data_IF_377965552004
#
_entry.id   IF_377965552004
#
_cell.length_a   1.000
_cell.length_b   1.000
_cell.length_c   1.000
_cell.angle_alpha   90.00
_cell.angle_beta   90.00
_cell.angle_gamma   90.00
#
_symmetry.space_group_name_H-M   'P 1'
#
loop_
_entity.id
_entity.type
_entity.pdbx_description
1 polymer ?
#
# COMPACT_ATOMS: atom_id res chain seq x y z
N UNK A 1 -28.04 -13.91 -16.69
CA UNK A 1 -27.14 -13.06 -16.50
C UNK A 1 -25.74 -14.02 -16.26
N UNK A 2 -24.87 -13.17 -17.14
CA UNK A 2 -23.66 -14.39 -16.56
C UNK A 2 -23.18 -14.61 -15.02
N UNK A 3 -22.72 -15.69 -14.66
CA UNK A 3 -22.23 -15.91 -13.77
C UNK A 3 -20.55 -14.86 -13.26
N UNK A 4 -20.68 -13.91 -12.36
CA UNK A 4 -19.60 -13.63 -11.94
C UNK A 4 -18.30 -14.55 -11.66
N UNK A 5 -17.53 -13.98 -12.21
CA UNK A 5 -15.76 -14.59 -11.58
C UNK A 5 -15.52 -14.26 -10.53
N UNK A 6 -14.78 -15.12 -10.04
CA UNK A 6 -14.00 -14.52 -8.57
C UNK A 6 -13.18 -14.12 -9.22
N UNK A 7 -11.62 -14.03 -8.26
CA UNK A 7 -10.58 -13.41 -8.19
C UNK A 7 -9.58 -14.40 -8.09
N UNK A 8 -9.90 -15.49 -8.09
CA UNK A 8 -9.00 -16.73 -8.03
C UNK A 8 -8.98 -17.52 -9.74
N UNK A 9 -10.37 -16.93 -10.21
CA UNK A 9 -10.67 -17.64 -11.19
C UNK A 9 -10.15 -16.50 -12.62
N UNK A 10 -10.25 -15.64 -12.22
CA UNK A 10 -9.68 -15.04 -13.35
C UNK A 10 -7.82 -14.97 -12.86
N UNK A 11 -7.24 -14.97 -11.75
CA UNK A 11 -5.69 -15.23 -12.00
C UNK A 11 -5.75 -16.79 -12.92
N UNK A 12 -6.37 -17.33 -12.11
CA UNK A 12 -6.02 -18.78 -13.04
C UNK A 12 -5.87 -19.18 -14.75
N UNK A 13 -6.56 -18.06 -15.15
CA UNK A 13 -6.16 -17.59 -16.80
C UNK A 13 -5.15 -17.74 -17.04
N UNK A 14 -4.06 -16.81 -16.21
CA UNK A 14 -2.61 -16.71 -16.44
C UNK A 14 -1.88 -17.84 -15.93
N UNK A 15 -2.29 -19.18 -15.40
CA UNK A 15 -1.30 -20.44 -15.05
C UNK A 15 -1.06 -19.95 -13.55
N UNK A 16 -1.55 -19.22 -13.17
CA UNK A 16 -1.35 -18.50 -11.22
C UNK A 16 -2.60 -19.05 -10.56
N UNK A 17 -2.34 -19.15 -8.94
CA UNK A 17 -3.44 -19.19 -8.25
C UNK A 17 -2.89 -18.82 -6.48
N UNK A 18 -4.02 -18.14 -5.89
CA UNK A 18 -3.63 -17.60 -5.24
C UNK A 18 -2.93 -18.56 -3.82
N UNK A 19 -2.08 -18.15 -2.76
CA UNK A 19 -1.87 -19.13 -1.66
C UNK A 19 -2.64 -18.48 -0.95
N UNK A 20 -4.05 -19.23 -0.22
CA UNK A 20 -4.74 -18.84 0.90
C UNK A 20 -4.23 -18.57 2.19
N UNK A 21 -2.89 -19.24 2.18
CA UNK A 21 -2.63 -19.22 3.73
C UNK A 21 -1.48 -18.03 3.68
N UNK A 22 -1.27 -17.34 2.61
CA UNK A 22 -0.58 -16.21 2.88
C UNK A 22 -1.14 -15.23 2.17
N UNK A 23 -2.00 -14.45 2.94
CA UNK A 23 -2.85 -13.20 2.91
C UNK A 23 -3.05 -12.58 4.22
N UNK A 24 -2.81 -10.94 4.38
CA UNK A 24 -3.17 -10.53 5.57
C UNK A 24 -5.31 -10.75 5.50
N UNK A 25 -5.83 -10.80 6.40
CA UNK A 25 -6.93 -11.04 6.67
C UNK A 25 -7.84 -9.43 6.81
N UNK A 26 -8.84 -9.51 5.83
CA UNK A 26 -10.00 -8.22 6.47
C UNK A 26 -10.52 -7.85 7.86
N UNK A 27 -10.93 -8.93 8.63
CA UNK A 27 -10.89 -8.98 10.22
C UNK A 27 -9.65 -7.69 10.96
N UNK A 28 -8.34 -8.16 10.45
CA UNK A 28 -7.34 -7.30 10.97
C UNK A 28 -6.97 -5.92 10.46
N UNK A 29 -7.33 -5.70 9.12
CA UNK A 29 -7.68 -4.55 8.18
C UNK A 29 -8.54 -3.38 8.96
N UNK A 30 -9.84 -4.15 9.16
CA UNK A 30 -11.08 -3.59 9.97
C UNK A 30 -10.77 -3.22 11.31
N UNK A 31 -9.79 -3.79 11.72
CA UNK A 31 -9.19 -3.74 13.77
C UNK A 31 -8.57 -2.59 13.54
N UNK A 32 -7.64 -2.34 12.72
CA UNK A 32 -6.38 -1.92 12.71
C UNK A 32 -6.91 0.03 11.94
N UNK A 33 -7.62 0.33 11.17
CA UNK A 33 -8.52 0.92 10.16
C UNK A 33 -8.11 2.27 10.94
N UNK A 34 -8.78 2.69 12.34
CA UNK A 34 -8.47 3.67 13.23
C UNK A 34 -6.84 4.44 12.71
N UNK A 35 -5.77 3.37 12.91
CA UNK A 35 -4.32 3.54 12.88
C UNK A 35 -4.34 3.98 11.49
N UNK A 36 -4.80 3.10 10.58
CA UNK A 36 -4.11 3.01 9.28
C UNK A 36 -4.82 4.65 8.49
N UNK A 37 -5.74 4.78 8.57
CA UNK A 37 -6.04 6.06 8.09
C UNK A 37 -5.62 7.02 8.81
N UNK A 38 -5.15 7.32 9.75
CA UNK A 38 -4.71 8.36 10.69
C UNK A 38 -2.94 8.18 10.38
N UNK A 39 -2.61 7.37 9.79
CA UNK A 39 -1.27 7.33 9.45
C UNK A 39 -1.14 7.69 7.58
N UNK A 40 -1.83 7.17 6.91
CA UNK A 40 -2.46 7.75 5.62
C UNK A 40 -2.41 9.54 5.87
N UNK A 41 -3.11 10.14 6.72
CA UNK A 41 -3.65 11.38 6.59
C UNK A 41 -2.29 12.52 7.27
N UNK A 42 -1.83 11.95 8.12
CA UNK A 42 -0.47 12.65 8.78
C UNK A 42 0.61 11.55 8.61
N UNK A 43 1.21 11.15 7.25
CA UNK A 43 1.92 10.32 7.40
C UNK A 43 3.59 10.70 7.95
N UNK A 44 3.46 12.24 7.50
CA UNK A 44 4.83 12.95 7.51
C UNK A 44 5.37 13.22 9.13
N UNK A 45 3.90 13.20 10.57
CA UNK A 45 4.40 13.07 11.38
C UNK A 45 4.49 11.27 11.55
N UNK A 46 3.66 11.03 11.29
CA UNK A 46 3.98 9.43 11.70
C UNK A 46 5.75 8.82 11.36
N UNK A 47 6.12 9.82 10.01
CA UNK A 47 7.79 9.18 9.46
C UNK A 47 8.88 9.75 10.62
N UNK A 48 8.28 10.65 11.27
CA UNK A 48 9.62 11.28 12.00
C UNK A 48 9.65 10.28 13.56
N UNK A 49 8.21 9.47 13.96
CA UNK A 49 8.08 8.62 15.53
C UNK A 49 8.28 7.48 14.41
N UNK A 50 8.02 7.09 13.27
CA UNK A 50 8.42 5.56 13.11
C UNK A 50 9.24 4.77 13.13
N UNK A 51 10.98 5.46 13.18
CA UNK A 51 12.03 4.36 13.64
C UNK A 51 12.02 4.38 14.51
N UNK A 52 11.73 5.56 15.46
CA UNK A 52 11.60 5.25 16.90
C UNK A 52 11.10 4.04 17.74
N UNK A 53 9.90 4.56 17.36
CA UNK A 53 8.64 2.94 17.85
C UNK A 53 9.04 2.07 17.39
N UNK A 54 9.54 1.39 15.94
CA UNK A 54 10.27 0.19 15.89
C UNK A 54 11.79 -0.38 17.09
N UNK A 55 12.00 1.04 17.34
CA UNK A 55 13.47 0.65 17.99
C UNK A 55 12.82 0.68 19.17
N UNK A 56 12.29 1.11 19.63
CA UNK A 56 11.60 1.21 20.74
C UNK A 56 12.30 2.30 22.16
N UNK A 57 12.39 3.44 21.53
CA UNK A 57 13.23 4.78 21.92
C UNK A 57 12.15 5.99 21.53
N UNK A 58 11.16 5.87 21.93
CA UNK A 58 9.80 6.79 21.93
C UNK A 58 9.74 7.10 23.19
N UNK A 59 9.66 8.16 23.87
CA UNK A 59 9.12 8.95 24.94
C UNK A 59 7.71 9.62 24.79
N UNK A 60 6.75 8.98 25.56
CA UNK A 60 5.41 9.66 25.01
C UNK A 60 5.63 11.50 25.54
N UNK A 61 6.83 11.69 26.45
CA UNK A 61 6.97 13.17 26.60
C UNK A 61 7.74 14.14 25.64
N UNK A 62 7.66 13.75 24.54
CA UNK A 62 8.28 14.18 23.05
C UNK A 62 7.32 13.90 22.10
N UNK A 63 6.23 13.53 21.94
CA UNK A 63 5.49 13.69 21.34
C UNK A 63 4.73 15.16 20.91
N UNK A 64 4.78 15.61 20.10
CA UNK A 64 3.86 16.88 19.37
C UNK A 64 2.08 16.09 19.24
N UNK A 65 1.14 16.98 19.92
CA UNK A 65 -0.24 16.49 19.71
C UNK A 65 -0.46 15.82 18.50
N UNK A 66 0.35 15.69 16.94
CA UNK A 66 -0.34 14.70 15.95
C UNK A 66 0.01 13.67 16.65
N UNK A 67 1.48 13.86 16.59
CA UNK A 67 2.47 12.24 17.25
C UNK A 67 1.71 11.34 18.40
N UNK A 68 1.27 12.64 19.56
CA UNK A 68 0.21 11.78 20.24
C UNK A 68 -1.10 11.03 19.43
N UNK A 69 -1.91 11.79 18.98
CA UNK A 69 -2.99 10.68 18.28
C UNK A 69 -2.62 9.43 18.19
N UNK A 70 -1.74 9.54 16.51
CA UNK A 70 -1.09 8.60 16.08
C UNK A 70 -0.62 7.30 17.06
N UNK A 71 -0.27 7.53 18.53
CA UNK A 71 0.51 6.64 19.23
C UNK A 71 -0.69 5.78 19.81
N UNK A 72 -1.99 7.10 20.36
CA UNK A 72 -2.95 6.51 20.45
C UNK A 72 -3.76 5.74 20.16
N UNK A 73 -3.72 5.69 18.64
CA UNK A 73 -4.59 5.14 17.84
C UNK A 73 -4.11 3.97 17.38
N UNK A 74 -2.07 3.78 17.49
CA UNK A 74 -1.82 2.29 17.15
C UNK A 74 -1.75 1.95 18.45
N UNK A 75 -1.78 2.49 19.62
CA UNK A 75 -2.09 1.50 21.00
C UNK A 75 -3.56 0.45 21.20
N UNK A 76 -4.80 2.00 20.79
CA UNK A 76 -5.94 1.22 20.74
C UNK A 76 -5.93 0.23 19.92
N UNK A 77 -5.21 0.01 18.72
CA UNK A 77 -4.73 -1.34 17.56
C UNK A 77 -4.01 -2.46 18.31
N UNK A 78 -3.52 -2.26 19.41
CA UNK A 78 -2.26 -3.41 20.73
C UNK A 78 -1.15 -3.64 19.08
N UNK A 79 -0.93 -2.47 18.42
CA UNK A 79 0.20 -2.36 17.85
C UNK A 79 1.13 -1.52 18.50
N UNK A 80 1.48 -0.48 19.08
CA UNK A 80 2.29 -0.44 20.31
C UNK A 80 1.91 -0.44 21.22
N UNK A 81 3.07 -0.76 22.22
CA UNK A 81 3.09 -0.68 23.99
C UNK A 81 3.97 -0.16 24.48
N UNK A 82 3.71 0.26 25.47
CA UNK A 82 4.22 1.45 27.12
C UNK A 82 5.32 0.28 27.51
N UNK A 83 6.16 0.46 27.80
CA UNK A 83 6.94 -0.16 29.07
C UNK A 83 6.70 0.35 30.37
N UNK A 84 6.90 0.12 31.60
CA UNK A 84 6.81 0.45 32.73
C UNK A 84 7.69 1.72 32.84
N UNK A 85 8.72 1.91 31.77
CA UNK A 85 9.79 2.94 32.14
C UNK A 85 8.90 4.42 31.10
N UNK A 86 7.86 3.97 30.56
CA UNK A 86 7.56 5.26 29.61
C UNK A 86 7.86 4.88 28.35
N UNK A 87 8.39 4.01 28.23
CA UNK A 87 9.03 3.98 26.56
C UNK A 87 8.03 3.05 25.45
N UNK A 88 7.54 4.04 24.27
CA UNK A 88 6.63 3.30 23.48
C UNK A 88 7.27 2.48 22.86
N UNK A 89 6.79 1.10 21.77
CA UNK A 89 7.22 0.16 20.98
C UNK A 89 6.41 -0.21 20.18
N UNK A 90 7.01 -1.25 18.85
CA UNK A 90 6.28 -2.16 18.49
C UNK A 90 6.76 -3.06 18.91
N UNK A 91 5.94 -3.91 19.57
CA UNK A 91 6.15 -4.84 20.36
C UNK A 91 6.48 -6.47 19.84
N UNK A 92 5.17 -6.61 18.78
CA UNK A 92 5.75 -7.65 18.18
C UNK A 92 6.24 -8.14 16.91
N UNK A 93 6.02 -9.08 16.06
CA UNK A 93 6.70 -9.03 14.84
C UNK A 93 5.48 -8.49 13.62
N UNK A 94 3.87 -8.49 14.34
CA UNK A 94 2.97 -8.18 13.30
C UNK A 94 3.04 -6.67 13.40
N UNK A 95 3.17 -6.03 14.36
CA UNK A 95 2.67 -4.85 14.77
C UNK A 95 4.55 -4.02 13.97
N UNK A 96 5.64 -4.42 14.56
CA UNK A 96 6.94 -4.37 13.13
C UNK A 96 6.37 -4.58 11.87
N UNK A 97 5.74 -5.22 11.19
CA UNK A 97 5.24 -5.47 9.88
C UNK A 97 4.43 -4.06 9.44
N UNK A 98 3.61 -3.80 10.42
CA UNK A 98 2.45 -2.81 10.06
C UNK A 98 3.32 -1.48 10.44
N UNK A 99 3.98 -0.85 11.03
CA UNK A 99 4.56 -0.05 11.45
C UNK A 99 5.90 0.33 10.24
N UNK A 100 6.32 -0.56 9.83
CA UNK A 100 7.57 -0.31 8.72
C UNK A 100 6.83 -0.23 7.29
N UNK A 101 5.20 -0.99 6.65
CA UNK A 101 4.85 -0.74 5.87
C UNK A 101 3.28 -1.51 5.39
N UNK A 102 3.17 -2.07 6.43
CA UNK A 102 1.92 -3.22 6.44
C UNK A 102 0.72 -2.59 6.23
N UNK A 103 0.54 -1.06 6.70
CA UNK A 103 -0.54 -0.37 7.32
C UNK A 103 -1.08 -0.01 5.75
N UNK A 104 -0.04 0.68 5.14
CA UNK A 104 -0.24 0.92 3.57
C UNK A 104 -1.34 0.06 2.66
N UNK A 105 -1.07 -1.09 2.96
CA UNK A 105 -1.47 -2.49 2.25
C UNK A 105 -2.75 -2.37 2.98
N UNK A 106 -2.74 -2.63 4.31
CA UNK A 106 -4.42 -2.01 4.72
C UNK A 106 -5.26 -1.70 4.40
N UNK A 107 -4.49 0.20 4.79
CA UNK A 107 -5.29 1.26 4.21
C UNK A 107 -5.83 1.10 2.71
N UNK A 108 -5.11 0.95 1.51
CA UNK A 108 -5.40 0.47 0.38
C UNK A 108 -6.51 -0.60 0.00
N UNK A 109 -6.42 -1.50 1.03
CA UNK A 109 -7.20 -3.01 0.78
C UNK A 109 -8.87 -2.36 1.37
N UNK A 110 -9.04 -1.48 2.56
CA UNK A 110 -9.63 -0.93 3.07
C UNK A 110 -10.54 0.09 1.50
N UNK A 111 -9.66 1.05 1.28
CA UNK A 111 -10.19 2.21 0.49
C UNK A 111 -10.66 1.21 -0.61
N UNK A 112 -9.91 -0.09 -1.25
CA UNK A 112 -10.16 -0.75 -2.56
C UNK A 112 -11.99 -1.35 -2.24
N UNK A 113 -11.95 -2.08 -0.84
CA UNK A 113 -13.89 -2.37 -0.32
C UNK A 113 -14.62 -1.05 -0.76
N UNK A 114 -14.34 -0.14 0.03
CA UNK A 114 -15.09 1.48 0.21
C UNK A 114 -15.13 2.05 -1.48
N UNK A 115 -14.26 1.84 -2.34
CA UNK A 115 -14.50 2.23 -3.81
C UNK A 115 -15.32 1.06 -4.55
N UNK A 116 -15.69 0.14 -4.22
CA UNK A 116 -16.79 -0.87 -4.36
C UNK A 116 -16.35 -2.06 -5.29
N UNK A 117 -15.29 -2.29 -4.83
CA UNK A 117 -14.39 -3.20 -5.38
C UNK A 117 -15.38 -4.98 -4.73
N UNK A 118 -15.56 -5.49 -5.66
CA UNK A 118 -16.70 -6.81 -5.00
C UNK A 118 -15.80 -8.09 -4.45
N UNK A 119 -14.66 -8.26 -4.78
CA UNK A 119 -13.37 -8.35 -4.11
C UNK A 119 -11.95 -8.19 -3.77
N UNK A 120 -11.41 -8.47 -2.59
CA UNK A 120 -10.26 -7.40 -2.48
C UNK A 120 -9.59 -8.77 -1.34
N UNK A 121 -8.08 -8.98 -1.72
CA UNK A 121 -6.91 -9.29 -0.95
C UNK A 121 -6.11 -8.16 -0.74
N UNK A 122 -5.15 -8.68 0.26
CA UNK A 122 -3.70 -7.83 0.77
C UNK A 122 -2.56 -8.97 1.18
N UNK A 123 -1.24 -8.34 1.02
CA UNK A 123 -0.39 -9.47 1.12
C UNK A 123 -0.24 -10.57 0.60
N UNK A 124 -0.81 -10.43 -0.36
CA UNK A 124 -0.62 -11.60 -0.92
C UNK A 124 -0.07 -12.53 -2.23
N UNK A 125 0.26 -13.40 -1.55
CA UNK A 125 1.16 -14.30 -2.74
C UNK A 125 0.68 -15.48 -3.47
N UNK A 126 0.63 -15.11 -4.43
CA UNK A 126 0.83 -15.80 -5.95
C UNK A 126 1.68 -16.46 -6.26
N UNK A 127 1.34 -18.06 -6.96
CA UNK A 127 2.28 -18.82 -7.57
C UNK A 127 1.68 -19.18 -8.66
N UNK A 128 2.34 -19.58 -9.44
CA UNK A 128 2.65 -19.67 -10.78
C UNK A 128 3.33 -20.73 -11.73
N UNK A 129 2.67 -21.29 -12.54
CA UNK A 129 3.48 -22.67 -13.27
C UNK A 129 3.37 -22.41 -14.75
N UNK A 130 4.10 -21.66 -15.69
CA UNK A 130 4.34 -21.46 -17.39
C UNK A 130 5.56 -22.45 -17.81
N UNK A 131 4.88 -22.93 -18.63
CA UNK A 131 6.07 -24.01 -19.47
C UNK A 131 7.10 -24.49 -18.49
N UNK A 132 6.60 -25.60 -17.66
CA UNK A 132 7.48 -26.41 -16.65
C UNK A 132 8.14 -25.27 -15.49
N UNK A 133 7.74 -24.15 -15.79
CA UNK A 133 8.95 -23.29 -14.92
C UNK A 133 7.91 -22.96 -13.54
N UNK A 134 8.45 -22.73 -12.64
CA UNK A 134 7.23 -22.21 -11.18
C UNK A 134 7.89 -21.08 -10.78
N UNK A 135 7.24 -20.36 -9.82
CA UNK A 135 7.46 -19.47 -9.27
C UNK A 135 6.69 -18.79 -8.44
N UNK A 136 7.06 -17.83 -7.39
CA UNK A 136 5.85 -17.01 -6.38
C UNK A 136 6.29 -15.39 -6.60
N UNK A 137 4.62 -14.96 -6.17
CA UNK A 137 5.04 -13.38 -6.39
C UNK A 137 3.88 -12.66 -5.76
N UNK A 138 4.70 -11.62 -4.17
CA UNK A 138 3.59 -10.63 -3.25
C UNK A 138 3.56 -9.73 -4.02
N UNK A 139 1.59 -9.70 -4.34
CA UNK A 139 0.55 -8.66 -4.49
C UNK A 139 0.36 -7.56 -3.37
N UNK A 140 0.93 -6.52 -3.15
CA UNK A 140 0.43 -5.89 -1.66
C UNK A 140 -0.73 -5.73 -1.97
N UNK A 141 -1.74 -5.44 -3.07
CA UNK A 141 -3.65 -5.33 -3.24
C UNK A 141 -3.86 -5.92 -4.23
N UNK A 142 -4.57 -7.10 -4.48
CA UNK A 142 -5.44 -7.35 -5.65
C UNK A 142 -6.86 -6.91 -5.30
N UNK A 143 -7.73 -6.42 -6.21
CA UNK A 143 -9.16 -6.24 -6.07
C UNK A 143 -9.58 -6.90 -7.31
N UNK A 144 -10.72 -7.19 -7.58
CA UNK A 144 -11.57 -7.51 -8.59
C UNK A 144 -13.14 -6.35 -8.82
N UNK A 145 -13.01 -5.42 -9.56
CA UNK A 145 -14.33 -4.99 -10.36
C UNK A 145 -15.02 -5.15 -11.34
N UNK A 146 -15.94 -5.62 -11.11
CA UNK A 146 -17.07 -6.72 -11.97
C UNK A 146 -16.55 -7.61 -12.81
N UNK A 147 -15.99 -8.11 -13.87
CA UNK A 147 -14.74 -8.94 -14.27
C UNK A 147 -13.53 -8.44 -14.75
N UNK A 148 -12.78 -7.10 -14.55
CA UNK A 148 -11.56 -6.46 -13.61
C UNK A 148 -10.69 -6.70 -12.91
N UNK A 149 -9.62 -7.12 -12.62
CA UNK A 149 -8.62 -7.24 -12.11
C UNK A 149 -8.05 -5.47 -11.85
N UNK A 150 -7.63 -5.48 -10.56
CA UNK A 150 -6.71 -4.12 -10.11
C UNK A 150 -6.17 -4.74 -9.52
N UNK A 151 -4.32 -4.58 -9.90
CA UNK A 151 -3.28 -4.37 -8.73
C UNK A 151 -3.00 -3.29 -8.25
N UNK A 152 -2.25 -3.41 -7.08
CA UNK A 152 -1.84 -2.12 -6.22
C UNK A 152 -0.20 -2.35 -6.02
N UNK A 153 0.47 -1.99 -5.97
CA UNK A 153 1.71 -2.18 -5.35
C UNK A 153 2.20 -1.11 -4.47
N UNK A 154 2.26 -1.13 -3.03
CA UNK A 154 2.08 -0.17 -1.77
C UNK A 154 3.91 -0.20 -1.47
N UNK A 155 4.39 1.05 -1.68
CA UNK A 155 5.82 1.48 -1.29
C UNK A 155 5.78 2.74 -0.25
N UNK A 156 5.86 2.41 1.38
CA UNK A 156 6.24 3.02 2.37
C UNK A 156 7.45 4.11 2.11
N UNK A 157 7.87 4.32 1.60
CA UNK A 157 8.97 5.78 1.22
C UNK A 157 9.15 6.43 2.09
N UNK A 158 10.04 6.92 2.44
CA UNK A 158 9.71 8.42 3.28
C UNK A 158 9.30 9.52 2.46
N UNK A 159 8.55 10.67 3.56
CA UNK A 159 7.84 11.03 2.80
C UNK A 159 8.57 12.65 1.90
N UNK A 160 9.35 12.80 2.19
CA UNK A 160 10.43 13.79 1.21
C UNK A 160 11.19 13.61 0.09
N UNK A 161 10.90 14.08 -1.13
CA UNK A 161 11.39 14.02 -2.11
C UNK A 161 13.10 14.71 -2.31
N UNK A 162 14.15 14.26 -2.89
CA UNK A 162 15.56 15.08 -2.94
C UNK A 162 15.68 14.51 -4.45
N UNK A 163 15.22 15.95 -5.66
CA UNK A 163 16.28 15.50 -6.81
C UNK A 163 17.71 14.60 -7.05
N UNK A 164 18.53 15.27 -6.24
CA UNK A 164 20.14 14.70 -6.21
C UNK A 164 19.95 13.54 -5.35
N UNK A 165 19.22 12.99 -5.21
CA UNK A 165 19.13 11.27 -4.33
C UNK A 165 19.23 10.41 -5.22
N UNK A 166 20.06 9.99 -5.91
CA UNK A 166 20.04 8.97 -7.14
C UNK A 166 19.68 7.48 -6.66
N UNK A 167 19.71 6.90 -5.35
CA UNK A 167 19.68 6.18 -5.15
C UNK A 167 17.86 5.72 -5.11
N UNK A 168 17.38 7.09 -4.31
CA UNK A 168 15.94 6.82 -4.65
C UNK A 168 15.01 7.41 -5.41
N UNK A 169 15.82 7.65 -6.32
CA UNK A 169 14.73 7.39 -7.94
C UNK A 169 14.91 6.36 -8.65
N UNK A 170 16.19 5.49 -7.97
CA UNK A 170 16.21 4.17 -8.76
C UNK A 170 14.93 3.65 -8.35
N UNK A 171 14.95 3.70 -7.13
CA UNK A 171 13.72 2.53 -6.41
C UNK A 171 12.27 3.34 -6.38
N UNK A 172 12.05 4.49 -6.99
CA UNK A 172 11.17 4.41 -7.43
C UNK A 172 10.83 4.28 -8.62
N UNK A 173 12.05 4.05 -9.91
CA UNK A 173 11.55 3.33 -10.88
C UNK A 173 11.97 1.71 -10.94
N UNK A 174 12.24 1.40 -9.97
CA UNK A 174 12.14 -0.21 -9.79
C UNK A 174 10.84 -0.43 -8.88
N UNK A 175 10.22 0.39 -8.22
CA UNK A 175 8.94 0.04 -8.08
C UNK A 175 7.76 0.15 -8.62
N UNK A 176 8.08 1.26 -10.21
CA UNK A 176 6.87 1.11 -10.58
C UNK A 176 6.99 0.09 -12.18
N UNK A 177 8.47 -0.38 -12.44
CA UNK A 177 8.69 -1.56 -13.15
C UNK A 177 8.01 -2.62 -12.20
N UNK A 178 7.58 -2.75 -11.01
CA UNK A 178 7.14 -3.97 -10.79
C UNK A 178 6.16 -3.73 -10.44
N UNK A 179 5.32 -2.71 -10.24
CA UNK A 179 3.71 -2.78 -10.26
C UNK A 179 3.49 -2.56 -11.78
N UNK A 180 4.23 -2.35 -13.04
CA UNK A 180 3.80 -2.47 -14.37
C UNK A 180 3.67 -3.90 -14.63
N UNK A 181 4.95 -5.01 -13.92
CA UNK A 181 4.65 -6.34 -14.23
C UNK A 181 3.57 -7.28 -13.81
N UNK A 182 3.16 -6.67 -12.92
CA UNK A 182 2.06 -7.56 -12.25
C UNK A 182 1.15 -7.61 -13.27
N UNK A 183 0.45 -6.68 -14.36
CA UNK A 183 -0.10 -7.11 -15.14
C UNK A 183 -0.09 -7.81 -16.24
N UNK A 184 1.30 -7.74 -16.11
CA UNK A 184 1.81 -8.43 -17.38
C UNK A 184 1.90 -10.23 -17.27
N UNK A 185 1.88 -10.57 -16.23
CA UNK A 185 2.01 -11.67 -15.66
C UNK A 185 0.37 -12.23 -15.20
N UNK A 186 0.05 -11.51 -15.03
CA UNK A 186 -1.45 -11.91 -13.69
C UNK A 186 -2.60 -11.45 -14.42
N UNK A 187 -2.59 -10.13 -15.23
CA UNK A 187 -3.41 -9.17 -15.72
C UNK A 187 -3.95 -9.99 -16.82
N UNK A 188 -5.43 -9.21 -17.36
CA UNK A 188 -5.54 -9.01 -18.86
C UNK A 188 -5.15 -7.82 -19.19
N UNK A 189 -6.08 -7.69 -20.96
CA UNK A 189 -5.71 -6.37 -21.40
C UNK A 189 -6.47 -5.44 -20.50
N UNK A 190 -7.60 -5.48 -20.09
CA UNK A 190 -8.02 -4.53 -19.10
C UNK A 190 -7.87 -4.31 -17.68
N UNK A 191 -6.85 -4.89 -16.97
CA UNK A 191 -6.32 -4.81 -15.85
C UNK A 191 -5.78 -3.52 -15.10
N UNK A 192 -6.09 -3.00 -14.52
CA UNK A 192 -5.84 -1.67 -13.60
C UNK A 192 -4.61 -2.36 -12.75
N UNK A 193 -3.59 -1.32 -13.32
CA UNK A 193 -2.39 -1.06 -12.30
C UNK A 193 -2.18 0.09 -11.57
N UNK A 194 -2.05 -0.10 -10.00
CA UNK A 194 -1.98 1.24 -9.49
C UNK A 194 -0.67 0.93 -8.31
N UNK A 195 0.52 2.27 -8.70
CA UNK A 195 1.39 2.16 -7.65
C UNK A 195 1.03 3.00 -6.74
N UNK A 196 1.10 2.65 -5.16
CA UNK A 196 0.93 3.37 -4.24
C UNK A 196 2.06 3.91 -3.50
N UNK A 197 2.59 5.25 -3.55
CA UNK A 197 3.86 5.48 -2.96
C UNK A 197 3.14 6.93 -1.56
N UNK A 198 4.12 7.01 -0.75
CA UNK A 198 4.04 8.09 0.64
C UNK A 198 4.91 8.54 0.22
N UNK A 199 5.75 8.94 -1.38
CA UNK A 199 6.73 9.96 -1.19
C UNK A 199 5.67 11.37 -1.87
N UNK A 200 5.99 12.41 -1.50
CA UNK A 200 5.57 13.80 -1.86
C UNK A 200 6.64 13.48 -2.88
N UNK A 201 5.56 13.66 -4.47
CA UNK A 201 5.95 13.98 -5.59
C UNK A 201 5.53 14.95 -6.31
N UNK A 202 5.15 15.52 -5.75
CA UNK A 202 3.88 16.55 -6.21
C UNK A 202 4.40 17.93 -5.85
N UNK A 203 5.02 18.90 -7.28
CA UNK A 203 4.87 20.46 -6.09
C UNK A 203 3.24 21.16 -6.13
N UNK A 204 2.53 21.31 -4.99
CA UNK A 204 1.71 21.49 -4.90
C UNK A 204 1.33 23.23 -5.58
N UNK A 205 2.42 24.32 -4.70
CA UNK A 205 2.37 25.42 -5.50
C UNK A 205 2.68 25.74 -7.17
N UNK A 206 3.54 25.17 -7.81
CA UNK A 206 3.29 25.07 -9.03
C UNK A 206 2.97 24.14 -9.86
N UNK A 207 2.14 23.32 -9.61
CA UNK A 207 1.37 22.27 -9.73
C UNK A 207 2.00 21.48 -11.34
N UNK A 208 3.21 21.38 -11.01
CA UNK A 208 3.75 19.91 -11.57
C UNK A 208 4.35 19.09 -10.82
N UNK A 209 5.04 17.81 -11.37
CA UNK A 209 5.49 16.67 -10.74
C UNK A 209 7.06 17.42 -9.95
N UNK A 210 7.54 16.84 -9.11
CA UNK A 210 8.84 16.93 -8.69
C UNK A 210 9.73 15.83 -9.38
N UNK A 211 9.26 14.69 -9.75
CA UNK A 211 10.31 13.58 -11.04
C UNK A 211 9.67 13.46 -11.69
N UNK A 212 9.31 14.43 -12.91
CA UNK A 212 8.65 14.28 -14.29
C UNK A 212 8.91 12.86 -15.16
N UNK A 213 10.10 12.21 -14.88
CA UNK A 213 10.67 11.01 -15.55
C UNK A 213 9.60 10.07 -15.17
N UNK A 214 9.33 9.93 -13.73
CA UNK A 214 8.80 8.77 -13.19
C UNK A 214 7.74 8.60 -13.73
N UNK A 215 6.56 9.95 -13.81
CA UNK A 215 5.43 10.40 -14.00
C UNK A 215 5.30 10.04 -15.94
N UNK A 216 6.02 10.59 -16.34
CA UNK A 216 6.37 10.19 -17.91
C UNK A 216 6.26 8.16 -18.27
N UNK A 217 7.15 7.72 -17.76
CA UNK A 217 7.39 6.24 -17.94
C UNK A 217 5.71 5.72 -17.37
N UNK A 218 5.16 6.46 -15.91
CA UNK A 218 4.00 6.08 -15.65
C UNK A 218 2.92 5.56 -16.06
N UNK A 219 2.91 7.01 -17.09
CA UNK A 219 1.52 6.86 -18.17
C UNK A 219 2.19 5.69 -19.37
N UNK A 220 3.38 6.11 -19.62
CA UNK A 220 3.43 5.01 -20.79
C UNK A 220 3.08 3.85 -21.02
N UNK A 221 3.52 3.17 -18.89
CA UNK A 221 3.16 1.69 -18.86
C UNK A 221 2.08 1.82 -18.50
N UNK A 222 1.14 2.98 -18.42
CA UNK A 222 -0.14 2.60 -18.07
C UNK A 222 -0.58 2.35 -17.06
N UNK A 223 0.27 2.66 -15.72
CA UNK A 223 0.46 2.28 -14.28
C UNK A 223 0.35 4.09 -13.40
N UNK A 224 -0.72 3.92 -13.04
CA UNK A 224 -1.62 5.22 -12.09
C UNK A 224 -0.88 5.23 -10.89
N UNK A 225 0.13 6.52 -10.87
CA UNK A 225 0.54 6.41 -9.52
C UNK A 225 -0.58 7.59 -8.45
N UNK A 226 -0.65 6.71 -7.42
CA UNK A 226 -1.59 7.09 -6.28
C UNK A 226 -0.22 7.64 -5.28
N UNK A 227 -0.28 9.14 -5.20
CA UNK A 227 1.19 9.70 -4.29
C UNK A 227 0.50 10.06 -2.86
N UNK A 228 1.39 10.49 -2.26
CA UNK A 228 1.21 11.05 -0.65
C UNK A 228 -0.26 12.12 -0.52
N UNK A 229 0.11 12.44 -1.70
CA UNK A 229 -1.58 13.97 -1.71
C UNK A 229 -2.69 13.07 -1.57
N UNK A 230 -2.46 12.13 -2.52
CA UNK A 230 -3.46 11.54 -2.46
C UNK A 230 -4.16 10.23 -1.24
N UNK A 231 -3.17 10.43 -0.08
CA UNK A 231 -3.55 9.36 1.04
C UNK A 231 -4.57 9.56 1.53
N UNK A 232 -4.99 10.82 1.78
CA UNK A 232 -6.13 11.27 2.19
C UNK A 232 -7.42 10.20 1.78
N UNK A 233 -8.38 9.60 2.69
CA UNK A 233 -9.06 8.74 3.23
C UNK A 233 -10.06 8.75 1.85
N UNK A 234 -10.88 9.95 1.59
CA UNK A 234 -11.50 10.24 0.60
C UNK A 234 -11.03 10.34 -1.21
N UNK A 235 -9.59 10.66 -0.56
CA UNK A 235 -8.82 10.94 -1.98
C UNK A 235 -8.60 9.10 -2.43
N UNK A 236 -8.04 8.89 -1.61
CA UNK A 236 -7.59 7.61 -1.98
C UNK A 236 -8.56 6.48 -1.97
N UNK A 237 -9.82 6.70 -1.81
CA UNK A 237 -11.22 5.67 -2.56
C UNK A 237 -11.22 5.92 -3.83
N UNK A 238 -11.10 7.39 -3.87
CA UNK A 238 -11.74 8.19 -5.53
C UNK A 238 -10.46 7.21 -6.44
N UNK A 239 -9.41 7.70 -6.17
CA UNK A 239 -8.26 6.82 -6.76
C UNK A 239 -8.13 5.47 -6.88
N UNK A 240 -9.11 4.85 -5.65
CA UNK A 240 -9.02 3.70 -6.12
C UNK A 240 -10.44 3.20 -6.85
N UNK A 241 -11.12 3.76 -7.24
CA UNK A 241 -12.43 4.06 -8.18
C UNK A 241 -11.80 3.93 -9.56
N UNK A 242 -10.77 4.43 -9.79
CA UNK A 242 -10.11 4.65 -11.35
C UNK A 242 -10.62 3.50 -12.19
N UNK A 243 -10.20 2.36 -10.99
CA UNK A 243 -10.15 0.68 -11.69
C UNK A 243 -11.46 0.21 -12.13
N UNK A 244 -12.50 1.03 -12.10
CA UNK A 244 -13.66 0.52 -12.65
C UNK A 244 -14.25 1.83 -14.11
N UNK A 245 -13.14 2.26 -13.94
CA UNK A 245 -12.88 2.84 -15.78
C UNK A 245 -12.52 2.25 -16.99
#
# INVERSE_FOLDING_TARGET
>A
MAQKKTLAELIAKSGAWLDEGRSGTLREAKRNRPASTLLASHFRAFERIKKRLFKGSLSISDLDPVEACIVEALQGCDLVLQTEEGILRAHTPQARRFITGGWLEEVACLAALEAGADEVRYGQSVRWRIDGYEGENEIDVIARFDQRLAFYSCKAFGAGYQRSNDRRRKKLMEALHEADNLADHFGSQNSFVGLILTTDLYDNYNRKPKYEALFGKARALNVQLITLDDMKWGRLIKAMALAKE
#
